data_IF_508378681018
#
_entry.id   IF_508378681018
#
_cell.length_a   1.000
_cell.length_b   1.000
_cell.length_c   1.000
_cell.angle_alpha   90.00
_cell.angle_beta   90.00
_cell.angle_gamma   90.00
#
_symmetry.space_group_name_H-M   'P 1'
#
loop_
_entity.id
_entity.type
_entity.pdbx_description
1 polymer ?
#
# COMPACT_ATOMS: atom_id res chain seq x y z
N UNK A 1 -18.09 -3.95 -13.00
CA UNK A 1 -17.07 -2.98 -12.05
C UNK A 1 -17.38 -1.96 -11.82
N UNK A 2 -16.76 -2.05 -10.15
CA UNK A 2 -17.55 -1.57 -9.63
C UNK A 2 -17.22 -0.09 -9.75
N UNK A 3 -18.67 0.73 -8.64
CA UNK A 3 -18.82 2.23 -9.47
C UNK A 3 -17.88 2.97 -8.17
N UNK A 4 -17.01 3.92 -8.79
CA UNK A 4 -16.58 4.67 -7.52
C UNK A 4 -17.38 6.04 -7.26
N UNK A 5 -17.25 6.58 -6.10
CA UNK A 5 -17.85 7.45 -5.30
C UNK A 5 -16.86 8.17 -5.15
N UNK A 6 -15.96 9.19 -6.07
CA UNK A 6 -15.46 10.56 -4.89
C UNK A 6 -16.03 11.86 -4.11
N UNK A 7 -15.92 11.57 -3.01
CA UNK A 7 -16.30 12.54 -2.27
C UNK A 7 -15.26 13.19 -1.26
N UNK A 8 -15.06 14.93 -1.48
CA UNK A 8 -14.30 15.87 -0.67
C UNK A 8 -14.10 15.81 0.74
N UNK A 9 -13.61 15.59 1.12
CA UNK A 9 -13.20 16.06 2.63
C UNK A 9 -12.57 17.18 3.04
N UNK A 10 -11.94 17.66 4.02
CA UNK A 10 -11.65 18.87 4.57
C UNK A 10 -10.23 18.58 4.22
N UNK A 11 -9.64 19.89 4.44
CA UNK A 11 -8.24 20.04 4.41
C UNK A 11 -7.25 19.19 4.91
N UNK A 12 -6.91 18.59 4.45
CA UNK A 12 -5.91 17.31 4.75
C UNK A 12 -4.16 18.12 5.42
N UNK A 13 -3.69 19.00 5.29
CA UNK A 13 -2.38 19.38 6.22
C UNK A 13 -3.05 20.68 6.87
N UNK A 14 -2.47 20.46 7.93
CA UNK A 14 -2.83 22.29 8.38
C UNK A 14 -1.06 22.55 8.03
N UNK A 15 -1.59 24.31 8.55
CA UNK A 15 -0.73 25.03 8.15
C UNK A 15 0.86 24.68 8.62
N UNK A 16 0.96 24.71 9.93
CA UNK A 16 2.08 24.24 10.19
C UNK A 16 3.27 22.93 9.27
N UNK A 17 2.16 22.20 8.87
CA UNK A 17 2.74 21.01 8.18
C UNK A 17 3.02 21.28 6.91
N UNK A 18 2.18 22.02 6.04
CA UNK A 18 2.52 23.10 4.70
C UNK A 18 3.43 23.75 5.04
N UNK A 19 4.20 24.30 5.90
CA UNK A 19 5.45 25.11 5.95
C UNK A 19 6.53 24.72 6.12
N UNK A 20 6.26 23.42 6.77
CA UNK A 20 7.31 22.10 7.26
C UNK A 20 7.77 21.78 5.65
N UNK A 21 7.10 21.40 4.95
CA UNK A 21 6.97 20.69 3.35
C UNK A 21 8.03 21.66 3.01
N UNK A 22 7.24 22.61 2.54
CA UNK A 22 7.71 23.86 1.80
C UNK A 22 9.26 24.41 2.27
N UNK A 23 9.77 24.24 3.28
CA UNK A 23 10.82 24.12 4.05
C UNK A 23 11.32 23.18 3.49
N UNK A 24 10.93 22.05 3.56
CA UNK A 24 12.10 20.68 2.97
C UNK A 24 11.70 20.41 1.31
N UNK A 25 11.38 21.03 0.87
CA UNK A 25 11.23 21.75 -0.42
C UNK A 25 12.21 22.68 -0.79
N UNK A 26 12.14 23.70 -0.22
CA UNK A 26 13.43 24.66 -0.80
C UNK A 26 14.89 24.08 -0.51
N UNK A 27 14.59 23.11 0.88
CA UNK A 27 16.01 22.62 1.07
C UNK A 27 16.12 21.40 0.16
N UNK A 28 15.65 20.52 -0.61
CA UNK A 28 15.34 19.90 -2.16
C UNK A 28 16.51 20.82 -2.77
N UNK A 29 16.38 21.69 -3.28
CA UNK A 29 16.34 22.53 -4.56
C UNK A 29 14.67 23.28 -5.30
N UNK A 30 13.43 23.02 -4.92
CA UNK A 30 12.04 22.63 -5.55
C UNK A 30 12.32 24.40 -5.45
N UNK A 31 11.73 25.35 -6.78
CA UNK A 31 11.31 26.61 -6.73
C UNK A 31 10.16 26.76 -5.58
N UNK A 32 9.70 28.07 -5.04
CA UNK A 32 8.74 28.69 -4.66
C UNK A 32 7.36 27.92 -4.85
N UNK A 33 6.69 27.93 -3.98
CA UNK A 33 5.39 27.10 -4.59
C UNK A 33 3.97 27.19 -3.45
N UNK A 34 2.72 27.56 -3.98
CA UNK A 34 1.92 27.32 -3.63
C UNK A 34 0.97 26.02 -3.16
N UNK A 35 1.15 25.72 -1.92
CA UNK A 35 0.27 24.21 -1.65
C UNK A 35 -1.01 24.40 -1.04
N UNK A 36 -1.99 23.36 -1.63
CA UNK A 36 -2.81 23.30 -0.58
C UNK A 36 -3.36 21.51 -0.66
N UNK A 37 -4.13 21.42 -0.01
CA UNK A 37 -4.27 19.55 0.41
C UNK A 37 -5.95 19.59 0.90
N UNK A 38 -6.50 18.01 0.23
CA UNK A 38 -7.59 17.91 0.65
C UNK A 38 -7.74 16.49 0.97
N UNK A 39 -8.04 16.31 1.80
CA UNK A 39 -9.06 14.61 1.61
C UNK A 39 -9.85 14.24 0.82
N UNK A 40 -10.02 13.11 0.21
CA UNK A 40 -10.54 12.62 -0.36
C UNK A 40 -11.07 11.37 -0.37
N UNK A 41 -12.16 11.34 -0.21
CA UNK A 41 -12.83 9.87 0.13
C UNK A 41 -13.20 8.69 -1.09
N UNK A 42 -13.02 7.46 -1.39
CA UNK A 42 -13.42 6.80 -2.54
C UNK A 42 -13.96 5.47 -2.17
N UNK A 43 -15.47 5.92 -2.60
CA UNK A 43 -16.59 4.25 -2.01
C UNK A 43 -16.99 3.69 -3.02
N UNK A 44 -16.03 2.46 -3.41
CA UNK A 44 -17.19 1.60 -3.99
C UNK A 44 -17.96 0.73 -3.79
N UNK A 45 -19.02 0.68 -4.65
CA UNK A 45 -20.02 0.12 -4.72
C UNK A 45 -20.01 -1.04 -5.76
N UNK A 46 -21.01 -2.24 -5.54
CA UNK A 46 -21.32 -2.64 -6.88
C UNK A 46 -22.00 -1.91 -7.73
N UNK A 47 -23.33 -1.17 -7.33
CA UNK A 47 -24.20 -0.33 -8.02
C UNK A 47 -23.67 1.54 -7.54
N UNK A 48 -24.55 2.01 -8.32
CA UNK A 48 -24.48 3.24 -8.08
C UNK A 48 -25.17 3.63 -7.24
N UNK A 49 -24.81 3.74 -5.46
CA UNK A 49 -25.68 4.86 -4.28
C UNK A 49 -26.71 5.47 -4.85
N UNK A 50 -27.58 5.20 -3.63
CA UNK A 50 -28.87 6.10 -4.09
C UNK A 50 -28.70 7.32 -3.35
N UNK A 51 -29.66 8.40 -2.83
CA UNK A 51 -29.04 9.72 -2.80
C UNK A 51 -28.92 9.38 -1.34
N UNK A 52 -29.58 8.88 -0.19
CA UNK A 52 -30.07 8.21 1.12
C UNK A 52 -28.40 7.65 0.89
N UNK A 53 -27.95 7.09 0.27
CA UNK A 53 -26.36 6.47 0.81
C UNK A 53 -25.49 7.22 0.71
N UNK A 54 -25.62 8.24 -0.66
CA UNK A 54 -24.89 9.68 -0.05
C UNK A 54 -24.16 10.48 0.65
N UNK A 55 -25.82 10.61 1.51
CA UNK A 55 -26.42 11.29 2.03
C UNK A 55 -25.61 11.01 3.67
N UNK A 56 -26.09 9.57 3.73
CA UNK A 56 -25.19 9.06 5.11
C UNK A 56 -23.45 9.01 5.09
N UNK A 57 -23.19 8.63 3.51
CA UNK A 57 -21.57 8.73 3.60
C UNK A 57 -20.97 10.32 3.60
N UNK A 58 -21.58 11.61 3.29
CA UNK A 58 -21.64 12.30 3.38
C UNK A 58 -21.05 12.92 5.05
N UNK A 59 -22.18 12.71 6.09
CA UNK A 59 -22.28 12.85 7.00
C UNK A 59 -21.72 12.32 7.92
N UNK A 60 -21.20 10.92 7.38
CA UNK A 60 -20.12 10.14 8.40
C UNK A 60 -18.40 10.26 8.22
N UNK A 61 -18.05 10.84 7.00
CA UNK A 61 -17.23 11.50 6.34
C UNK A 61 -16.87 12.54 6.85
N UNK A 62 -17.83 13.65 6.78
CA UNK A 62 -17.92 14.63 6.87
C UNK A 62 -17.36 15.57 5.82
N UNK A 63 -18.01 15.05 4.53
CA UNK A 63 -17.31 15.44 2.50
C UNK A 63 -18.60 15.66 2.57
N UNK A 64 -17.97 16.43 0.73
CA UNK A 64 -19.32 16.29 -0.05
C UNK A 64 -19.23 15.82 -1.48
N UNK A 65 -20.30 15.61 -1.98
CA UNK A 65 -20.40 15.16 -3.41
C UNK A 65 -20.18 16.33 -4.44
N UNK A 66 -18.78 15.66 -5.43
CA UNK A 66 -18.15 16.76 -6.50
C UNK A 66 -19.10 16.26 -7.79
N UNK A 67 -19.78 17.57 -8.47
CA UNK A 67 -20.61 17.14 -10.00
C UNK A 67 -19.09 16.53 -10.73
N UNK A 68 -18.11 16.99 -10.45
CA UNK A 68 -16.53 16.74 -11.49
C UNK A 68 -15.73 16.99 -10.56
N UNK A 69 -14.54 16.01 -10.12
CA UNK A 69 -13.31 15.98 -9.91
C UNK A 69 -12.36 16.62 -10.57
N UNK A 70 -11.65 17.81 -9.56
CA UNK A 70 -10.31 18.40 -10.29
C UNK A 70 -9.69 18.06 -11.31
N UNK A 71 -9.34 18.62 -12.26
CA UNK A 71 -8.36 18.48 -12.71
C UNK A 71 -6.91 19.45 -12.96
N UNK A 72 -5.85 18.81 -12.58
CA UNK A 72 -4.59 19.66 -12.60
C UNK A 72 -4.60 20.44 -14.48
N UNK A 73 -4.13 21.79 -14.14
CA UNK A 73 -3.95 22.94 -15.35
C UNK A 73 -2.90 23.55 -15.49
N UNK A 74 -2.61 24.10 -16.46
CA UNK A 74 -1.09 24.88 -16.26
C UNK A 74 -0.94 25.53 -15.62
N UNK A 75 -0.07 25.37 -14.85
CA UNK A 75 0.43 26.12 -13.71
C UNK A 75 0.47 26.00 -12.27
N UNK A 76 -0.72 24.46 -12.31
CA UNK A 76 -1.38 23.44 -11.07
C UNK A 76 -1.59 22.34 -11.04
N UNK A 77 -0.49 21.34 -10.23
CA UNK A 77 -0.22 20.08 -10.45
C UNK A 77 -0.72 19.28 -9.29
N UNK A 78 -1.81 18.55 -10.03
CA UNK A 78 -1.91 17.20 -8.72
C UNK A 78 -0.94 16.63 -8.56
N UNK A 79 -1.21 15.83 -7.09
CA UNK A 79 -0.56 14.53 -6.47
C UNK A 79 -1.42 14.05 -6.01
N UNK A 80 -2.13 12.66 -6.39
CA UNK A 80 -3.05 12.34 -5.43
C UNK A 80 -2.67 11.27 -4.70
N UNK A 81 -2.20 11.15 -3.91
CA UNK A 81 -1.39 10.73 -2.60
C UNK A 81 -2.44 9.61 -1.86
N UNK A 82 -2.54 8.23 -2.42
CA UNK A 82 -3.25 7.35 -1.98
C UNK A 82 -2.74 5.96 -1.24
N UNK A 83 -3.65 5.26 -0.13
CA UNK A 83 -2.60 3.59 0.29
C UNK A 83 -2.08 3.28 -0.84
N UNK A 84 -1.19 2.31 -1.08
CA UNK A 84 -0.11 1.05 -2.19
C UNK A 84 -1.40 0.60 -2.58
N UNK A 85 -1.10 0.34 -3.79
CA UNK A 85 -2.69 -0.28 -4.82
C UNK A 85 -2.10 -1.61 -4.30
N UNK A 86 -3.31 -2.58 -4.52
CA UNK A 86 -3.25 -3.66 -4.19
C UNK A 86 -3.41 -4.48 -2.92
N UNK A 87 -3.49 -3.39 -1.60
CA UNK A 87 -3.47 -3.26 -0.15
C UNK A 87 -4.71 -2.80 0.09
N UNK A 88 -5.05 -3.21 1.09
CA UNK A 88 -6.18 -2.40 2.04
C UNK A 88 -5.59 -1.68 3.18
N UNK A 89 -6.04 -0.42 3.31
CA UNK A 89 -5.18 -0.02 4.18
C UNK A 89 -6.35 0.15 5.42
N UNK A 90 -5.24 0.45 6.67
CA UNK A 90 -6.09 0.13 7.85
C UNK A 90 -6.93 1.10 8.47
N UNK A 91 -6.99 1.91 8.30
CA UNK A 91 -8.24 3.14 7.90
C UNK A 91 -9.41 3.14 7.26
N UNK A 92 -9.57 2.60 5.69
CA UNK A 92 -10.49 1.46 5.26
C UNK A 92 -11.41 0.85 5.63
N UNK A 93 -10.51 -1.02 6.44
CA UNK A 93 -11.00 -1.26 6.92
C UNK A 93 -12.07 -0.79 8.56
N UNK A 94 -11.81 0.08 8.93
CA UNK A 94 -12.15 1.03 9.88
C UNK A 94 -13.22 1.46 9.68
N UNK A 95 -12.62 2.49 8.38
CA UNK A 95 -14.43 3.02 7.75
C UNK A 95 -15.58 2.51 7.19
N UNK A 96 -14.74 1.18 6.33
CA UNK A 96 -16.32 0.23 5.77
C UNK A 96 -16.72 -0.39 6.64
N UNK A 97 -16.17 -1.01 7.57
CA UNK A 97 -16.87 -1.56 9.30
C UNK A 97 -17.91 -0.29 9.18
N UNK A 98 -17.65 0.52 10.07
CA UNK A 98 -18.45 1.96 10.72
C UNK A 98 -19.68 1.95 9.74
N UNK A 99 -19.13 2.14 8.68
CA UNK A 99 -20.11 2.38 7.39
C UNK A 99 -21.49 1.38 6.96
N UNK A 100 -21.02 -0.13 7.30
CA UNK A 100 -22.00 -0.91 7.25
C UNK A 100 -22.83 -1.05 8.48
N UNK A 101 -21.72 -0.40 9.74
CA UNK A 101 -22.86 -0.61 10.81
C UNK A 101 -23.43 0.28 10.82
N UNK A 102 -23.68 1.68 10.14
CA UNK A 102 -24.96 2.59 9.31
C UNK A 102 -25.74 2.34 8.50
N UNK A 103 -25.56 0.93 8.04
CA UNK A 103 -26.52 0.59 7.31
C UNK A 103 -25.99 1.01 6.08
N UNK A 104 -25.03 0.71 5.64
CA UNK A 104 -24.53 1.72 4.36
C UNK A 104 -23.91 0.10 3.35
N UNK A 105 -24.75 -1.35 3.72
CA UNK A 105 -24.27 -2.65 2.77
C UNK A 105 -23.88 -2.57 1.85
N UNK A 106 -24.36 -1.90 1.06
CA UNK A 106 -24.17 -1.74 -0.74
C UNK A 106 -22.87 -0.95 -0.82
N UNK A 107 -21.89 -0.53 0.26
CA UNK A 107 -20.53 -0.03 0.15
C UNK A 107 -19.62 -1.08 0.48
N UNK A 108 -19.32 -1.44 -0.39
CA UNK A 108 -17.97 -2.35 -0.34
C UNK A 108 -16.76 -1.87 0.35
N UNK A 109 -16.43 -0.97 0.25
CA UNK A 109 -15.20 -0.94 0.58
C UNK A 109 -14.95 0.91 0.01
N UNK A 110 -14.62 1.96 1.52
CA UNK A 110 -13.92 3.15 1.12
C UNK A 110 -12.81 3.31 1.60
N UNK A 111 -11.74 4.09 0.77
CA UNK A 111 -10.61 4.12 1.26
C UNK A 111 -10.85 6.04 1.23
N UNK A 112 -9.32 6.36 1.84
CA UNK A 112 -9.04 7.82 1.99
C UNK A 112 -7.65 8.10 1.17
N UNK A 113 -7.73 8.99 0.32
CA UNK A 113 -6.75 9.61 -0.18
C UNK A 113 -6.03 11.37 -0.03
N UNK A 114 -4.89 11.93 -0.23
CA UNK A 114 -5.17 13.14 -0.07
C UNK A 114 -4.35 13.70 -1.44
N UNK A 115 -5.19 14.64 -1.93
CA UNK A 115 -5.05 15.60 -2.97
C UNK A 115 -4.05 16.29 -2.94
N UNK A 116 -2.91 16.71 -3.22
CA UNK A 116 -2.10 18.11 -3.05
C UNK A 116 -2.04 18.67 -4.09
N UNK A 117 -2.26 19.86 -4.25
CA UNK A 117 -1.71 20.86 -5.23
C UNK A 117 -0.77 21.68 -5.00
N UNK A 118 0.20 21.90 -6.19
CA UNK A 118 1.27 22.31 -6.16
C UNK A 118 1.20 23.62 -7.30
N UNK A 119 1.32 24.68 -7.14
CA UNK A 119 1.25 26.09 -8.15
C UNK A 119 2.23 26.31 -8.27
N UNK A 120 2.57 26.66 -9.76
CA UNK A 120 3.81 26.87 -10.37
C UNK A 120 4.50 26.12 -10.97
N UNK A 121 5.25 26.42 -12.28
CA UNK A 121 5.64 25.98 -13.63
C UNK A 121 6.88 24.66 -13.12
N UNK A 122 6.89 22.92 -13.14
CA UNK A 122 7.65 22.28 -12.41
C UNK A 122 7.91 21.65 -13.88
N UNK A 123 9.16 20.97 -13.91
CA UNK A 123 9.70 19.94 -14.99
C UNK A 123 9.18 18.80 -14.28
N UNK A 124 9.37 17.70 -15.08
CA UNK A 124 8.99 16.36 -14.72
C UNK A 124 9.62 16.17 -13.84
N UNK A 125 10.97 16.41 -13.92
CA UNK A 125 12.05 16.33 -12.49
C UNK A 125 11.86 16.69 -11.10
N UNK A 126 11.30 17.79 -11.72
CA UNK A 126 10.66 18.26 -10.06
C UNK A 126 9.25 17.98 -9.55
N UNK A 127 8.61 17.26 -10.64
CA UNK A 127 7.25 16.54 -10.27
C UNK A 127 7.98 15.34 -9.60
N UNK A 128 8.58 14.96 -9.92
CA UNK A 128 9.58 13.61 -9.10
C UNK A 128 9.78 13.68 -7.65
N UNK A 129 10.62 14.22 -7.65
CA UNK A 129 11.11 15.26 -6.24
C UNK A 129 9.97 15.80 -5.24
N UNK A 130 8.49 16.44 -5.93
CA UNK A 130 7.67 16.49 -4.71
C UNK A 130 6.90 15.24 -4.37
N UNK A 131 7.05 14.56 -5.47
CA UNK A 131 6.45 13.07 -5.18
C UNK A 131 7.16 12.76 -4.14
N UNK A 132 8.14 12.37 -4.08
CA UNK A 132 8.99 11.76 -3.16
C UNK A 132 9.19 12.30 -1.79
N UNK A 133 8.48 13.61 -1.89
CA UNK A 133 8.44 14.35 -0.70
C UNK A 133 7.43 14.16 -0.07
N UNK A 134 5.74 14.10 -0.80
CA UNK A 134 4.45 13.62 -0.33
C UNK A 134 4.16 12.71 -0.09
N UNK A 135 5.01 11.40 0.14
CA UNK A 135 4.04 10.24 0.15
C UNK A 135 5.56 9.10 0.61
N UNK A 136 4.83 8.36 1.05
CA UNK A 136 5.51 7.32 2.05
C UNK A 136 5.97 6.36 0.79
N UNK A 137 6.59 5.69 0.48
CA UNK A 137 6.69 4.82 -1.04
C UNK A 137 6.59 3.22 -0.41
N UNK A 138 6.81 3.49 1.03
CA UNK A 138 6.26 1.91 1.49
C UNK A 138 5.01 1.65 1.56
N UNK A 139 4.04 2.63 1.72
CA UNK A 139 2.37 2.22 2.20
C UNK A 139 1.64 3.09 1.08
N UNK A 140 2.24 3.88 0.31
CA UNK A 140 1.28 5.04 -0.38
C UNK A 140 1.85 4.93 -1.99
N UNK A 141 0.80 5.08 -2.57
CA UNK A 141 1.63 5.43 -4.38
C UNK A 141 1.05 6.98 -4.95
N UNK A 142 1.18 7.46 -5.24
CA UNK A 142 1.17 8.41 -6.25
C UNK A 142 0.51 8.62 -7.51
N UNK A 143 -0.81 8.86 -7.93
CA UNK A 143 -1.70 8.51 -8.60
C UNK A 143 -1.73 9.71 -9.30
N UNK A 144 -2.17 9.36 -10.70
CA UNK A 144 -1.94 10.64 -11.83
C UNK A 144 -3.43 11.68 -11.82
N UNK A 145 -4.45 10.97 -11.54
CA UNK A 145 -5.62 11.54 -11.20
C UNK A 145 -6.61 11.19 -10.50
N UNK A 146 -7.55 11.42 -10.63
CA UNK A 146 -9.07 11.08 -9.71
C UNK A 146 -9.32 9.94 -10.20
N UNK A 147 -9.29 9.39 -11.57
CA UNK A 147 -9.82 8.51 -12.28
C UNK A 147 -8.88 7.35 -11.95
N UNK A 148 -7.91 7.47 -12.21
CA UNK A 148 -6.66 6.52 -11.56
C UNK A 148 -7.23 5.49 -9.80
N UNK A 149 -7.75 6.37 -9.35
CA UNK A 149 -8.22 5.97 -8.21
C UNK A 149 -9.28 4.57 -8.14
N UNK A 150 -9.92 4.57 -9.22
CA UNK A 150 -10.68 2.95 -9.25
C UNK A 150 -9.90 1.76 -9.07
N UNK A 151 -8.22 2.10 -9.63
CA UNK A 151 -7.24 0.77 -8.79
C UNK A 151 -7.42 0.47 -6.97
N UNK A 152 -7.30 1.82 -6.40
CA UNK A 152 -7.55 1.01 -5.09
C UNK A 152 -8.58 0.31 -4.71
N UNK A 153 -9.69 0.79 -5.34
CA UNK A 153 -10.81 -0.54 -5.46
C UNK A 153 -11.01 -2.01 -5.69
N UNK A 154 -9.59 -1.99 -6.98
CA UNK A 154 -9.87 -3.17 -7.62
C UNK A 154 -9.69 -4.48 -7.07
N UNK A 155 -10.45 -5.64 -7.13
CA UNK A 155 -10.11 -7.05 -6.17
C UNK A 155 -9.06 -7.61 -7.52
N UNK A 156 -7.58 -7.70 -6.67
CA UNK A 156 -6.59 -8.36 -7.36
C UNK A 156 -6.72 -9.38 -7.70
N UNK A 157 -6.62 -10.07 -8.94
CA UNK A 157 -6.73 -11.22 -9.22
C UNK A 157 -5.63 -11.91 -8.76
N UNK A 158 -5.97 -13.54 -8.10
CA UNK A 158 -4.90 -14.19 -6.85
C UNK A 158 -4.26 -14.37 -8.03
N UNK A 159 -2.57 -14.77 -7.75
CA UNK A 159 -1.77 -15.10 -8.93
C UNK A 159 -1.41 -16.31 -8.45
N UNK A 160 -0.98 -16.44 -9.75
CA UNK A 160 -0.54 -18.21 -9.47
C UNK A 160 0.94 -18.52 -8.55
N UNK A 161 0.93 -19.71 -7.95
CA UNK A 161 2.10 -19.82 -6.80
C UNK A 161 2.82 -20.24 -8.18
N UNK A 162 4.09 -20.36 -7.66
CA UNK A 162 5.09 -21.25 -7.90
C UNK A 162 5.89 -22.13 -7.08
N UNK A 163 6.13 -23.18 -8.11
CA UNK A 163 6.53 -24.79 -7.36
C UNK A 163 8.17 -24.55 -7.13
N UNK A 164 8.69 -24.60 -6.32
CA UNK A 164 10.59 -25.44 -6.09
C UNK A 164 10.39 -26.66 -6.15
N UNK A 165 11.32 -26.91 -7.23
CA UNK A 165 11.17 -28.49 -7.55
C UNK A 165 12.48 -28.90 -6.52
N UNK A 166 12.07 -29.46 -5.09
CA UNK A 166 13.06 -29.64 -4.05
C UNK A 166 13.02 -31.43 -4.20
N UNK A 167 11.77 -31.95 -4.89
CA UNK A 167 12.10 -33.74 -5.30
C UNK A 167 12.94 -34.02 -6.46
N UNK A 168 12.89 -33.10 -7.64
CA UNK A 168 13.79 -33.23 -8.22
C UNK A 168 15.45 -32.79 -8.55
N UNK A 169 15.21 -31.45 -7.70
CA UNK A 169 16.63 -31.16 -7.81
C UNK A 169 17.43 -30.91 -6.00
N UNK A 170 16.65 -31.23 -5.27
CA UNK A 170 17.12 -31.54 -4.08
C UNK A 170 17.39 -30.04 -3.16
N UNK A 171 18.10 -29.73 -2.38
CA UNK A 171 19.01 -28.91 -1.88
C UNK A 171 19.38 -27.81 -2.63
N UNK A 172 19.87 -27.82 -3.89
CA UNK A 172 20.16 -27.31 -4.75
C UNK A 172 18.90 -25.94 -5.25
N UNK A 173 17.91 -26.49 -5.62
CA UNK A 173 16.88 -25.61 -6.18
C UNK A 173 16.65 -25.11 -4.75
N UNK A 174 16.28 -25.46 -3.96
CA UNK A 174 16.32 -24.37 -2.59
C UNK A 174 16.89 -23.34 -2.13
N UNK A 175 18.35 -24.00 -2.17
CA UNK A 175 19.41 -22.76 -2.15
C UNK A 175 19.53 -21.75 -3.28
N UNK A 176 18.96 -21.96 -4.44
CA UNK A 176 18.80 -21.15 -5.32
C UNK A 176 17.24 -20.23 -5.52
N UNK A 177 16.59 -21.02 -4.89
CA UNK A 177 14.81 -20.23 -4.01
C UNK A 177 15.04 -19.12 -3.27
N UNK A 178 16.13 -20.12 -1.68
CA UNK A 178 16.49 -19.00 -0.96
C UNK A 178 16.98 -17.30 -1.18
N UNK A 179 18.00 -17.87 -2.40
CA UNK A 179 18.23 -16.58 -2.65
C UNK A 179 17.99 -15.03 -3.89
N UNK A 180 17.23 -16.10 -4.88
CA UNK A 180 16.04 -15.13 -5.37
C UNK A 180 14.81 -14.45 -5.02
N UNK A 181 14.31 -15.27 -3.30
CA UNK A 181 12.99 -15.11 -3.02
C UNK A 181 13.27 -14.43 -1.69
N UNK A 182 14.47 -13.77 -1.55
CA UNK A 182 15.66 -13.08 -0.02
C UNK A 182 15.28 -14.03 1.33
N UNK A 183 15.02 -15.47 1.31
CA UNK A 183 14.43 -16.20 2.28
C UNK A 183 15.24 -15.83 3.25
N UNK A 184 16.19 -15.82 3.73
CA UNK A 184 17.56 -16.07 4.75
C UNK A 184 17.34 -17.46 5.61
N UNK A 185 16.83 -18.47 4.63
CA UNK A 185 17.20 -19.41 5.18
C UNK A 185 18.91 -20.13 5.62
N UNK A 186 18.83 -20.39 7.03
CA UNK A 186 20.23 -21.33 7.32
C UNK A 186 20.39 -22.57 6.53
N UNK A 187 21.69 -23.12 6.67
CA UNK A 187 21.43 -24.40 6.03
C UNK A 187 20.73 -25.19 6.55
N UNK A 188 20.75 -25.61 8.06
CA UNK A 188 19.84 -26.58 9.12
C UNK A 188 18.53 -26.22 8.19
N UNK A 189 17.75 -25.22 8.22
CA UNK A 189 16.36 -25.01 7.87
C UNK A 189 16.21 -25.38 6.32
N UNK A 190 17.30 -25.44 5.31
CA UNK A 190 17.19 -25.90 3.75
C UNK A 190 17.46 -27.26 4.28
N UNK A 191 18.24 -28.09 4.96
CA UNK A 191 18.08 -29.45 5.00
C UNK A 191 16.75 -29.87 5.52
N UNK A 192 15.96 -29.40 6.57
CA UNK A 192 14.98 -29.66 7.27
C UNK A 192 14.06 -29.24 6.43
N UNK A 193 13.67 -28.56 5.45
CA UNK A 193 13.27 -28.44 4.13
C UNK A 193 12.99 -29.48 3.48
N UNK A 194 14.40 -30.13 3.22
CA UNK A 194 14.38 -30.89 1.46
C UNK A 194 13.64 -32.39 2.45
N UNK A 195 14.35 -32.21 3.73
CA UNK A 195 14.12 -33.71 4.64
C UNK A 195 12.29 -34.34 4.31
N UNK A 196 11.63 -33.03 4.75
CA UNK A 196 10.41 -32.70 4.76
C UNK A 196 9.31 -32.63 3.64
N UNK A 197 9.70 -32.39 2.78
CA UNK A 197 9.16 -32.45 1.77
C UNK A 197 9.71 -33.53 0.40
N UNK A 198 10.57 -33.85 0.94
CA UNK A 198 10.69 -35.54 0.70
C UNK A 198 9.73 -36.20 1.03
N UNK A 199 9.53 -36.29 2.33
CA UNK A 199 8.32 -37.29 3.40
C UNK A 199 7.01 -36.76 2.81
N UNK A 200 6.63 -35.13 2.76
CA UNK A 200 5.22 -35.30 2.17
C UNK A 200 5.38 -35.96 0.59
N UNK A 201 6.61 -35.82 0.01
CA UNK A 201 6.47 -36.25 -1.73
C UNK A 201 5.83 -35.56 -2.40
N UNK A 202 6.17 -34.01 -1.95
CA UNK A 202 5.68 -32.89 -3.02
C UNK A 202 6.41 -31.70 -3.05
N UNK A 203 6.54 -31.08 -4.25
CA UNK A 203 7.24 -29.73 -4.12
C UNK A 203 6.58 -28.43 -3.29
N UNK A 204 7.54 -27.39 -2.44
CA UNK A 204 6.92 -26.59 -2.11
C UNK A 204 6.45 -25.78 -2.78
N UNK A 205 5.60 -24.48 -2.46
CA UNK A 205 5.15 -23.44 -3.10
C UNK A 205 6.48 -21.99 -2.51
N UNK A 206 6.35 -21.48 -3.50
CA UNK A 206 7.07 -20.03 -3.47
C UNK A 206 6.31 -19.76 -1.55
N UNK A 207 4.76 -19.61 -2.38
CA UNK A 207 4.15 -19.09 -0.82
C UNK A 207 4.38 -19.67 0.57
N UNK A 208 4.62 -21.23 0.86
CA UNK A 208 5.32 -22.09 1.63
C UNK A 208 6.34 -21.67 2.27
N UNK A 209 7.61 -21.43 1.14
CA UNK A 209 8.85 -21.14 1.55
C UNK A 209 8.55 -19.91 2.19
N UNK A 210 7.90 -18.74 1.82
CA UNK A 210 8.20 -17.53 2.44
C UNK A 210 7.40 -17.29 3.88
N UNK A 211 6.10 -18.18 3.90
CA UNK A 211 5.65 -18.35 5.63
C UNK A 211 6.36 -18.68 6.25
N UNK A 212 7.43 -20.35 6.21
CA UNK A 212 8.43 -20.71 6.82
C UNK A 212 9.67 -19.43 7.28
N UNK A 213 9.58 -19.02 5.97
CA UNK A 213 11.10 -17.90 6.15
C UNK A 213 10.39 -17.13 7.50
N UNK A 214 9.35 -16.31 6.94
CA UNK A 214 8.58 -15.58 8.15
C UNK A 214 8.58 -15.73 9.53
N UNK A 215 8.19 -17.24 10.01
CA UNK A 215 7.86 -17.30 11.15
C UNK A 215 9.19 -17.76 11.60
N UNK A 216 10.15 -18.18 10.69
CA UNK A 216 11.53 -18.48 11.25
C UNK A 216 12.33 -17.32 11.53
N UNK A 217 12.31 -15.79 11.25
CA UNK A 217 13.01 -14.96 11.41
C UNK A 217 13.12 -14.85 12.70
N UNK A 218 14.05 -13.61 12.64
CA UNK A 218 14.75 -13.19 14.20
C UNK A 218 13.31 -12.57 15.02
N UNK A 219 12.23 -11.88 14.05
CA UNK A 219 11.23 -11.39 15.33
C UNK A 219 10.61 -12.34 15.62
N UNK A 220 10.13 -13.47 14.66
CA UNK A 220 9.41 -14.08 15.54
C UNK A 220 9.93 -15.59 16.59
N UNK A 221 10.96 -15.77 16.04
CA UNK A 221 12.15 -16.93 16.92
C UNK A 221 13.08 -16.54 18.21
N UNK A 222 13.41 -15.02 17.52
CA UNK A 222 14.53 -14.66 17.95
C UNK A 222 15.68 -15.39 18.13
N UNK A 223 16.17 -16.35 17.34
CA UNK A 223 17.28 -17.15 17.07
C UNK A 223 18.57 -16.93 17.70
N UNK A 224 19.01 -15.76 17.66
CA UNK A 224 20.09 -15.32 18.17
C UNK A 224 20.52 -15.23 20.00
N UNK A 225 19.06 -15.27 20.49
CA UNK A 225 19.21 -15.70 22.00
C UNK A 225 18.60 -16.62 22.58
N UNK A 226 18.67 -17.76 21.31
CA UNK A 226 18.51 -19.03 21.35
C UNK A 226 20.16 -19.65 20.81
N UNK A 227 21.17 -18.97 20.57
CA UNK A 227 22.51 -19.63 20.04
C UNK A 227 23.70 -19.91 20.82
N UNK A 228 24.41 -21.00 20.38
CA UNK A 228 25.37 -21.22 21.49
C UNK A 228 26.52 -20.38 21.14
N UNK A 229 26.92 -19.78 22.32
CA UNK A 229 27.95 -19.12 22.49
C UNK A 229 29.66 -19.55 22.74
N UNK A 230 30.13 -19.33 21.16
CA UNK A 230 31.55 -19.98 21.43
C UNK A 230 32.43 -18.57 21.71
N UNK A 231 32.93 -18.45 23.35
CA UNK A 231 33.84 -17.39 23.71
C UNK A 231 35.10 -17.93 23.02
N UNK A 232 36.27 -17.69 22.72
CA UNK A 232 37.54 -18.19 22.82
C UNK A 232 38.12 -19.47 22.72
N UNK A 233 36.79 -20.42 21.98
CA UNK A 233 37.04 -21.69 21.51
C UNK A 233 36.31 -22.47 22.33
N UNK A 234 35.75 -22.44 23.50
CA UNK A 234 35.17 -22.54 24.62
C UNK A 234 33.49 -22.53 24.41
#
# INVERSE_FOLDING_TARGET
>A
MSVVLPLRGATALSDFRVEKLLQKAAAAGLPPAGLKSEYWYFAGSADAPDAESIEKLQALLAAESVEQTPQASTGLHLFLIAPRIGTISPWASKATDIARNCGLDNIERIERGMAVWIEGALTEAQKQQWAALLHDRMTESVLADFQAASALLAHPQAQTFNTVDVLGAGKEALMQANRELGLALSPDEIDYLVENYQILKRNPSDVELMMFAQANSEHCRHKIFNADFILDGQ
#
